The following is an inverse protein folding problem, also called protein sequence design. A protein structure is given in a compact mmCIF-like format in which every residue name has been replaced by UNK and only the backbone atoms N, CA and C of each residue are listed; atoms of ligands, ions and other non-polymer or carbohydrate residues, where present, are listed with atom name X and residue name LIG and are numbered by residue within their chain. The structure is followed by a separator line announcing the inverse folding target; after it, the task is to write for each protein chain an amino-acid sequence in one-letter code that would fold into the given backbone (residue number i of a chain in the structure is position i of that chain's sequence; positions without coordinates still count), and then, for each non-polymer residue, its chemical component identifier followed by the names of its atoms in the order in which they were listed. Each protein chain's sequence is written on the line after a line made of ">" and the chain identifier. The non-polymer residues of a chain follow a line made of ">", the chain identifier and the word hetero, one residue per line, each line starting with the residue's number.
data_IF_839770478375
#
_entry.id   IF_839770478375
#
_cell.length_a   1.000
_cell.length_b   1.000
_cell.length_c   1.000
_cell.angle_alpha   90.00
_cell.angle_beta   90.00
_cell.angle_gamma   90.00
#
_symmetry.space_group_name_H-M   'P 1'
#
loop_
_entity.id
_entity.type
_entity.pdbx_description
1 polymer ?
#
# COMPACT_ATOMS: atom_id res chain seq x y z
N UNK A 1 6.75 32.70 19.93
CA UNK A 1 6.48 30.83 19.78
C UNK A 1 7.99 30.81 19.53
N UNK A 2 8.56 30.04 20.64
CA UNK A 2 10.53 29.53 20.36
C UNK A 2 10.15 28.96 18.90
N UNK A 3 11.30 28.52 18.60
CA UNK A 3 11.45 27.82 16.95
C UNK A 3 11.79 25.90 17.44
N UNK A 4 11.19 25.54 18.50
CA UNK A 4 12.16 24.59 19.44
C UNK A 4 11.05 23.92 19.63
N UNK A 5 9.64 23.93 19.04
CA UNK A 5 8.62 22.92 18.96
C UNK A 5 7.95 22.57 17.96
N UNK A 6 9.14 22.56 16.86
CA UNK A 6 8.71 21.56 15.83
C UNK A 6 9.45 20.50 15.92
N UNK A 7 8.07 19.64 16.49
CA UNK A 7 8.99 18.39 16.45
C UNK A 7 8.95 17.51 14.66
N UNK A 8 10.23 17.15 14.98
CA UNK A 8 10.74 16.21 13.70
C UNK A 8 9.59 15.66 12.64
N UNK A 9 9.37 16.18 11.90
CA UNK A 9 8.12 15.47 11.43
C UNK A 9 8.86 14.33 10.62
N UNK A 10 7.96 13.03 10.88
CA UNK A 10 8.32 11.93 10.37
C UNK A 10 8.64 12.23 8.53
N UNK A 11 9.60 11.57 8.31
CA UNK A 11 9.97 11.53 6.69
C UNK A 11 8.81 10.09 6.11
N UNK A 12 8.26 10.63 4.63
CA UNK A 12 7.87 9.93 4.62
C UNK A 12 7.99 8.31 4.81
N UNK A 13 9.11 7.82 4.48
CA UNK A 13 10.04 6.65 4.52
C UNK A 13 9.78 6.32 6.75
N UNK A 14 10.07 6.83 7.29
CA UNK A 14 10.01 7.03 9.09
C UNK A 14 8.51 6.61 9.06
N UNK A 15 7.55 7.66 7.79
CA UNK A 15 6.38 7.04 8.34
C UNK A 15 5.33 5.69 7.63
N UNK A 16 5.80 5.27 6.53
CA UNK A 16 6.13 4.06 6.27
C UNK A 16 6.23 2.94 7.08
N UNK A 17 7.19 2.72 7.53
CA UNK A 17 7.97 1.92 8.19
C UNK A 17 6.97 1.72 9.68
N UNK A 18 7.07 3.00 10.26
CA UNK A 18 6.20 3.08 11.49
C UNK A 18 4.88 2.47 11.25
N UNK A 19 4.11 2.32 9.72
CA UNK A 19 2.69 2.00 9.55
C UNK A 19 2.57 0.53 9.25
N UNK A 20 3.89 -0.01 8.53
CA UNK A 20 3.75 -1.18 8.20
C UNK A 20 4.08 -2.44 9.55
N UNK A 21 5.14 -1.91 10.48
CA UNK A 21 5.37 -2.49 11.81
C UNK A 21 3.37 -2.25 12.65
N UNK A 22 2.65 -1.43 12.99
CA UNK A 22 1.71 -1.34 13.31
C UNK A 22 0.81 -2.46 12.32
N UNK A 23 0.38 -2.31 10.97
CA UNK A 23 -0.38 -3.24 10.08
C UNK A 23 0.07 -4.56 10.38
N UNK A 24 1.25 -5.18 10.37
CA UNK A 24 1.75 -6.70 10.60
C UNK A 24 1.62 -6.86 12.15
N UNK A 25 1.68 -5.67 13.15
CA UNK A 25 1.17 -5.96 14.82
C UNK A 25 -0.36 -6.62 14.53
N UNK A 26 -1.11 -5.91 14.32
CA UNK A 26 -2.82 -5.96 13.81
C UNK A 26 -2.78 -7.42 13.29
N UNK A 27 -2.20 -7.57 11.79
CA UNK A 27 -2.62 -8.75 11.10
C UNK A 27 -2.05 -10.25 12.13
N UNK A 28 -1.66 -10.05 13.05
CA UNK A 28 -1.53 -11.58 13.89
C UNK A 28 -2.30 -11.77 14.33
N UNK A 29 -3.66 -11.02 14.89
CA UNK A 29 -4.91 -11.70 14.88
C UNK A 29 -6.03 -12.03 13.49
N UNK A 30 -6.16 -13.16 13.35
CA UNK A 30 -6.90 -13.83 12.03
C UNK A 30 -7.84 -12.66 11.88
N UNK A 31 -9.01 -12.78 12.56
CA UNK A 31 -10.08 -11.97 12.37
C UNK A 31 -9.90 -10.72 11.96
N UNK A 32 -8.74 -9.65 12.41
CA UNK A 32 -8.29 -8.72 11.92
C UNK A 32 -7.67 -9.07 10.10
N UNK A 33 -6.76 -9.52 10.49
CA UNK A 33 -5.99 -10.37 9.29
C UNK A 33 -6.84 -9.97 8.23
N UNK A 34 -8.08 -11.31 7.94
CA UNK A 34 -9.50 -11.54 7.24
C UNK A 34 -10.06 -10.69 6.82
N UNK A 35 -10.61 -9.35 7.68
CA UNK A 35 -11.02 -8.40 7.34
C UNK A 35 -10.12 -7.38 6.73
N UNK A 36 -8.73 -7.34 6.87
CA UNK A 36 -8.01 -6.57 6.40
C UNK A 36 -7.58 -7.08 4.77
N UNK A 37 -7.51 -8.27 5.04
CA UNK A 37 -7.31 -9.13 3.28
C UNK A 37 -8.60 -8.71 2.35
N UNK A 38 -9.80 -8.62 2.96
CA UNK A 38 -11.08 -8.51 2.17
C UNK A 38 -10.48 -7.15 1.84
N UNK A 39 -10.41 -5.92 2.92
CA UNK A 39 -10.21 -4.37 2.14
C UNK A 39 -8.84 -4.36 0.66
N UNK A 40 -7.80 -5.40 1.34
CA UNK A 40 -6.98 -4.89 0.35
C UNK A 40 -7.11 -5.62 -0.86
N UNK A 41 -8.09 -6.78 -1.34
CA UNK A 41 -8.41 -7.89 -2.35
C UNK A 41 -9.34 -7.52 -3.33
N UNK A 42 -10.65 -7.42 -2.63
CA UNK A 42 -12.15 -7.05 -2.98
C UNK A 42 -12.85 -6.01 -3.18
N UNK A 43 -12.19 -5.02 -1.88
CA UNK A 43 -13.01 -3.72 -2.16
C UNK A 43 -12.15 -2.88 -2.81
N UNK A 44 -12.57 -2.07 -3.83
CA UNK A 44 -12.08 -1.14 -4.20
C UNK A 44 -13.43 -0.18 -5.10
N UNK A 45 -12.75 1.52 -4.52
CA UNK A 45 -14.26 2.42 -4.97
C UNK A 45 -13.55 2.58 -6.39
N UNK A 46 -14.55 2.57 -6.97
CA UNK A 46 -15.36 3.12 -8.89
C UNK A 46 -14.95 5.23 -8.57
N UNK A 47 -14.63 5.41 -9.09
CA UNK A 47 -13.47 6.82 -8.98
C UNK A 47 -13.46 7.55 -10.49
N UNK A 48 -14.57 8.46 -10.99
CA UNK A 48 -14.16 9.11 -12.64
C UNK A 48 -13.75 10.72 -12.23
N UNK A 49 -12.84 11.28 -13.29
CA UNK A 49 -12.28 12.31 -13.50
C UNK A 49 -11.83 13.08 -12.36
N UNK A 50 -11.65 12.68 -11.20
CA UNK A 50 -11.01 13.18 -10.02
C UNK A 50 -9.52 13.59 -9.82
N UNK A 51 -9.52 14.12 -8.14
CA UNK A 51 -8.30 14.72 -7.58
C UNK A 51 -7.47 13.31 -7.40
N UNK A 52 -8.26 12.11 -7.18
CA UNK A 52 -7.65 11.12 -6.34
C UNK A 52 -6.84 10.49 -7.74
N UNK A 53 -7.64 10.64 -9.29
CA UNK A 53 -6.46 9.78 -10.05
C UNK A 53 -5.41 10.61 -10.62
N UNK A 54 -5.28 12.25 -10.16
CA UNK A 54 -4.37 13.12 -10.44
C UNK A 54 -3.68 13.81 -9.15
N UNK A 55 -3.83 13.28 -7.86
CA UNK A 55 -3.25 12.98 -6.57
C UNK A 55 -1.55 12.38 -6.86
N UNK A 56 -0.82 13.22 -6.67
CA UNK A 56 0.52 13.26 -6.85
C UNK A 56 1.20 11.71 -6.16
N UNK A 57 0.43 11.26 -5.09
CA UNK A 57 0.56 9.77 -4.07
C UNK A 57 -0.60 8.88 -3.37
N UNK A 58 -1.67 9.32 -3.97
CA UNK A 58 -2.38 8.06 -4.66
C UNK A 58 -2.28 7.23 -5.70
N UNK A 59 -2.81 5.98 -5.10
CA UNK A 59 -2.21 5.24 -6.63
C UNK A 59 -3.65 4.98 -6.69
N UNK A 60 -4.01 4.54 -8.33
CA UNK A 60 -5.26 4.37 -8.66
C UNK A 60 -4.85 3.04 -9.57
N UNK A 61 -5.96 2.43 -10.11
CA UNK A 61 -5.72 1.79 -11.61
C UNK A 61 -7.00 1.81 -12.47
N UNK A 62 -6.15 2.25 -13.86
CA UNK A 62 -7.28 2.24 -14.64
C UNK A 62 -8.48 1.29 -14.76
N UNK A 63 -9.63 1.31 -15.18
CA UNK A 63 -10.40 -0.05 -15.39
C UNK A 63 -10.91 0.32 -16.59
N UNK A 64 -11.61 1.29 -17.42
CA UNK A 64 -12.34 1.61 -18.38
C UNK A 64 -11.85 3.20 -18.61
N UNK A 65 -11.86 3.70 -19.69
CA UNK A 65 -11.46 4.96 -20.00
C UNK A 65 -12.33 6.05 -19.25
N UNK A 66 -11.34 6.80 -18.75
CA UNK A 66 -12.10 7.89 -17.08
C UNK A 66 -12.58 6.99 -15.86
N UNK A 67 -12.18 5.67 -15.70
CA UNK A 67 -12.66 4.76 -14.72
C UNK A 67 -11.84 4.17 -13.87
N UNK A 68 -11.44 5.20 -12.93
CA UNK A 68 -10.55 4.21 -12.05
C UNK A 68 -10.61 3.31 -10.98
N UNK A 69 -9.87 2.29 -10.05
CA UNK A 69 -9.98 1.66 -8.84
C UNK A 69 -9.13 2.29 -8.25
N UNK A 70 -9.86 2.74 -6.61
CA UNK A 70 -9.13 3.05 -5.44
C UNK A 70 -9.17 2.05 -4.52
N UNK A 71 -7.45 0.88 -4.20
CA UNK A 71 -7.89 0.22 -3.32
C UNK A 71 -7.56 0.65 -1.80
N UNK A 72 -7.40 0.07 -0.80
CA UNK A 72 -7.11 0.33 0.53
C UNK A 72 -5.71 0.35 0.29
N UNK A 73 -4.72 0.00 -0.38
CA UNK A 73 -3.07 0.31 -0.11
C UNK A 73 -2.65 1.60 -1.22
N UNK A 74 -3.78 2.12 -2.27
CA UNK A 74 -3.70 3.07 -3.06
C UNK A 74 -3.60 4.27 -2.19
N UNK A 75 -4.69 4.33 -1.23
CA UNK A 75 -5.03 5.07 -0.32
C UNK A 75 -4.56 5.43 0.59
N UNK A 76 -3.92 4.11 1.05
CA UNK A 76 -2.92 3.92 2.32
C UNK A 76 -1.15 4.77 1.88
N UNK A 77 -0.73 4.52 0.72
CA UNK A 77 0.24 5.29 0.02
C UNK A 77 0.14 6.71 0.11
N UNK A 78 -1.41 7.09 -0.33
CA UNK A 78 -1.86 8.39 -0.31
C UNK A 78 -1.11 9.35 0.79
N UNK A 79 -1.62 8.59 2.10
CA UNK A 79 -1.06 9.21 3.33
C UNK A 79 0.03 9.15 3.42
N UNK A 80 1.07 8.01 3.23
CA UNK A 80 2.26 8.02 3.50
C UNK A 80 3.52 8.95 2.30
N UNK A 81 2.86 9.28 1.01
CA UNK A 81 4.06 9.52 0.05
C UNK A 81 4.04 8.46 -0.89
N UNK A 82 4.88 8.97 -1.97
CA UNK A 82 5.21 8.41 -2.90
C UNK A 82 6.81 8.45 -2.96
N UNK A 83 7.87 7.17 -3.55
CA UNK A 83 8.78 7.00 -3.60
C UNK A 83 9.28 8.52 -4.61
N UNK A 84 9.78 9.53 -4.65
CA UNK A 84 10.65 10.75 -5.10
C UNK A 84 11.59 10.64 -5.90
N UNK A 85 12.42 9.62 -5.94
CA UNK A 85 13.59 9.36 -7.47
C UNK A 85 13.82 7.88 -7.79
N UNK A 86 14.51 7.62 -8.43
CA UNK A 86 14.65 6.46 -9.67
C UNK A 86 14.12 5.76 -10.20
N UNK A 87 14.33 4.36 -10.61
CA UNK A 87 13.25 3.45 -10.88
C UNK A 87 11.64 3.79 -10.54
N UNK A 88 11.44 3.10 -9.29
CA UNK A 88 10.25 3.13 -8.63
C UNK A 88 9.59 4.88 -8.18
N UNK A 89 10.22 5.72 -9.21
CA UNK A 89 9.39 6.85 -8.74
C UNK A 89 7.98 7.00 -9.10
N UNK A 90 7.25 7.36 -7.94
CA UNK A 90 5.72 7.46 -8.27
C UNK A 90 4.95 6.58 -7.67
N UNK A 91 5.67 5.50 -7.50
CA UNK A 91 5.25 4.12 -6.43
C UNK A 91 5.28 4.65 -5.15
N UNK A 92 4.10 3.74 -4.16
CA UNK A 92 4.07 3.91 -3.02
C UNK A 92 5.00 2.98 -1.90
N UNK A 93 4.96 3.48 -0.99
CA UNK A 93 6.29 2.85 0.14
C UNK A 93 5.68 1.38 0.76
N UNK A 94 4.37 1.34 0.72
CA UNK A 94 3.66 0.14 0.97
C UNK A 94 3.38 -0.78 0.35
N UNK A 95 3.72 -2.12 0.00
CA UNK A 95 3.00 -3.51 -0.50
C UNK A 95 2.25 -4.17 0.79
N UNK A 96 1.45 -5.41 0.22
CA UNK A 96 1.09 -6.32 0.78
C UNK A 96 1.68 -7.22 0.10
N UNK A 97 2.07 -8.87 0.91
CA UNK A 97 2.12 -9.60 0.62
C UNK A 97 1.18 -10.89 1.06
N UNK A 98 1.22 -12.16 -0.32
CA UNK A 98 0.22 -12.96 -0.13
C UNK A 98 0.83 -14.41 -0.33
N UNK A 99 0.48 -15.37 0.04
CA UNK A 99 0.93 -16.61 -0.10
C UNK A 99 -0.19 -17.42 -0.39
N UNK A 100 -0.17 -17.79 -1.74
CA UNK A 100 -1.09 -18.86 -2.32
C UNK A 100 -1.29 -20.06 -1.23
N UNK A 101 -2.78 -19.93 -0.98
CA UNK A 101 -2.75 -21.67 -0.32
C UNK A 101 -3.13 -23.29 -0.76
N UNK A 102 -3.42 -22.51 -2.05
CA UNK A 102 -3.66 -23.51 -3.15
C UNK A 102 -3.08 -23.46 -4.16
N UNK A 103 -2.66 -25.24 -5.03
CA UNK A 103 -1.75 -25.33 -5.97
C UNK A 103 -2.09 -24.38 -7.32
N UNK A 104 -3.23 -23.71 -7.48
CA UNK A 104 -4.65 -23.66 -8.23
C UNK A 104 -4.02 -21.91 -8.33
N UNK A 105 -3.79 -21.36 -7.34
CA UNK A 105 -3.40 -20.14 -6.89
C UNK A 105 -4.27 -19.10 -6.68
N UNK A 106 -5.78 -19.51 -6.73
CA UNK A 106 -7.10 -18.91 -6.43
C UNK A 106 -7.27 -18.47 -5.05
N UNK A 107 -6.91 -18.96 -4.13
CA UNK A 107 -7.09 -18.34 -2.77
C UNK A 107 -5.48 -17.64 -1.87
N UNK A 108 -5.81 -16.68 -2.21
CA UNK A 108 -4.37 -15.85 -1.27
C UNK A 108 -4.46 -15.24 0.05
N UNK A 109 -3.77 -15.65 0.76
CA UNK A 109 -3.51 -15.49 2.12
C UNK A 109 -2.93 -14.24 2.66
N UNK A 110 -3.17 -12.95 3.06
CA UNK A 110 -2.24 -11.92 3.53
C UNK A 110 -1.31 -12.36 4.69
N UNK A 111 -0.17 -12.15 4.48
CA UNK A 111 1.31 -12.83 5.23
C UNK A 111 1.63 -11.50 6.14
N UNK A 112 1.73 -10.23 5.23
CA UNK A 112 2.49 -9.65 5.63
C UNK A 112 2.28 -8.28 4.65
N UNK A 113 2.82 -7.14 5.60
CA UNK A 113 3.21 -5.50 4.85
C UNK A 113 4.61 -5.59 4.72
N UNK A 114 5.41 -5.06 3.79
CA UNK A 114 6.72 -4.47 3.40
C UNK A 114 6.82 -3.08 3.01
N UNK A 115 8.18 -2.67 3.12
CA UNK A 115 8.37 -1.41 2.23
C UNK A 115 8.38 -2.24 0.97
N UNK A 116 7.81 -0.92 -0.34
CA UNK A 116 8.78 -1.69 -1.26
C UNK A 116 9.87 -0.98 -1.36
N UNK A 117 10.90 -2.37 -1.56
CA UNK A 117 12.09 -1.86 -2.29
C UNK A 117 12.46 -3.48 -3.42
N UNK A 118 12.78 -2.69 -4.29
CA UNK A 118 13.17 -3.82 -5.78
C UNK A 118 14.00 -4.21 -5.47
N UNK A 119 14.59 -4.40 -4.50
CA UNK A 119 15.93 -5.72 -4.26
C UNK A 119 15.72 -6.77 -3.72
N UNK A 120 14.14 -6.88 -2.83
CA UNK A 120 13.29 -8.34 -2.49
C UNK A 120 12.58 -8.65 -3.37
N UNK A 121 12.35 -8.17 -4.49
CA UNK A 121 10.62 -8.65 -5.35
C UNK A 121 12.05 -9.53 -6.55
N UNK A 122 12.60 -10.16 -6.75
CA UNK A 122 12.87 -11.36 -7.68
C UNK A 122 11.88 -12.58 -7.13
N UNK A 123 10.77 -12.12 -8.29
CA UNK A 123 9.71 -13.19 -8.34
C UNK A 123 10.38 -14.64 -8.64
N UNK A 124 10.66 -15.52 -7.55
CA UNK A 124 11.41 -16.44 -8.30
C UNK A 124 10.03 -17.80 -9.31
N UNK A 125 11.11 -17.13 -10.23
CA UNK A 125 10.82 -17.72 -11.66
C UNK A 125 10.89 -19.58 -11.42
N UNK A 126 9.96 -19.95 -11.53
CA UNK A 126 9.51 -21.12 -11.91
C UNK A 126 9.38 -21.95 -12.81
#
# INVERSE_FOLDING_TARGET
>A
MKAEDLAKRMTDTELADELIARLNTLIEDEEIREAVEQLCLRQRAKVHGTALATHPTIQVSLEDDDLYNLGFLGLLNGVVGAIPEGEDKGCGYIAALYDFTDAEKTDMKLTSFKRFDTRGYKINES
#
